data_IF_779350865323
#
_entry.id   IF_779350865323
#
_cell.length_a   1.000
_cell.length_b   1.000
_cell.length_c   1.000
_cell.angle_alpha   90.00
_cell.angle_beta   90.00
_cell.angle_gamma   90.00
#
_symmetry.space_group_name_H-M   'P 1'
#
loop_
_entity.id
_entity.type
_entity.pdbx_description
1 polymer ?
#
# COMPACT_ATOMS: atom_id res chain seq x y z
N UNK A 1 6.04 20.25 2.43
CA UNK A 1 6.58 19.83 1.25
C UNK A 1 5.80 18.84 0.24
N UNK A 2 5.22 19.08 -0.86
CA UNK A 2 4.26 18.05 -1.50
C UNK A 2 5.14 17.38 -1.79
N UNK A 3 3.97 15.90 -2.13
CA UNK A 3 4.87 14.55 -2.68
C UNK A 3 3.56 13.89 -3.54
N UNK A 4 4.23 13.12 -4.22
CA UNK A 4 3.08 12.59 -5.41
C UNK A 4 4.31 11.51 -6.09
N UNK A 5 3.48 10.51 -6.92
CA UNK A 5 4.24 9.23 -7.55
C UNK A 5 3.09 9.32 -8.70
N UNK A 6 3.69 8.84 -9.98
CA UNK A 6 3.28 8.43 -11.13
C UNK A 6 3.50 6.98 -11.33
N UNK A 7 2.97 6.40 -12.21
CA UNK A 7 3.52 5.15 -12.48
C UNK A 7 2.71 4.11 -13.68
N UNK A 8 2.89 3.54 -14.60
CA UNK A 8 2.30 2.47 -15.65
C UNK A 8 1.49 1.87 -14.97
N UNK A 9 2.39 1.22 -13.85
CA UNK A 9 1.80 -0.45 -13.15
C UNK A 9 0.72 0.03 -12.39
N UNK A 10 -0.26 -1.03 -11.45
CA UNK A 10 -1.34 -0.79 -10.62
C UNK A 10 -0.09 0.63 -9.24
N UNK A 11 -0.66 0.98 -8.91
CA UNK A 11 0.00 1.81 -7.88
C UNK A 11 0.10 0.90 -6.33
N UNK A 12 -0.70 -0.16 -5.96
CA UNK A 12 -0.05 -1.03 -5.02
C UNK A 12 1.11 -1.85 -5.98
N UNK A 13 1.15 -1.75 -6.82
CA UNK A 13 2.67 -2.55 -7.15
C UNK A 13 3.76 -2.61 -6.58
N UNK A 14 4.82 -3.06 -6.50
CA UNK A 14 6.08 -3.17 -4.89
C UNK A 14 6.48 -1.89 -5.04
N UNK A 15 6.62 -1.26 -6.41
CA UNK A 15 7.58 -0.27 -7.18
C UNK A 15 6.99 1.21 -6.62
N UNK A 16 6.35 0.97 -6.58
CA UNK A 16 5.05 2.66 -5.87
C UNK A 16 4.71 2.13 -4.61
N UNK A 17 4.77 0.98 -4.27
CA UNK A 17 4.16 0.75 -3.13
C UNK A 17 5.21 0.81 -2.38
N UNK A 18 6.88 0.92 -2.23
CA UNK A 18 7.97 1.18 -1.42
C UNK A 18 7.86 2.64 -1.20
N UNK A 19 6.96 3.15 -1.57
CA UNK A 19 7.15 4.90 -0.61
C UNK A 19 6.35 4.74 0.50
N UNK A 20 5.30 4.15 0.24
CA UNK A 20 4.16 4.92 1.50
C UNK A 20 3.95 3.44 1.92
N UNK A 21 4.21 1.90 1.58
CA UNK A 21 3.39 1.14 2.04
C UNK A 21 4.34 0.07 3.18
N UNK A 22 3.77 -0.53 3.75
CA UNK A 22 5.01 -1.45 4.77
C UNK A 22 3.96 -2.55 4.95
N UNK A 23 4.14 -3.83 4.67
CA UNK A 23 3.48 -4.96 3.97
C UNK A 23 5.07 -5.95 4.13
N UNK A 24 4.84 -7.25 4.93
CA UNK A 24 5.32 -8.95 5.16
C UNK A 24 5.51 -9.28 3.20
N UNK A 25 4.78 -9.14 2.61
CA UNK A 25 4.49 -9.53 0.88
C UNK A 25 4.12 -8.37 0.41
N UNK A 26 5.09 -8.20 -0.45
CA UNK A 26 4.78 -7.38 -2.11
C UNK A 26 3.20 -7.38 -2.63
N UNK A 27 2.92 -8.63 -2.12
CA UNK A 27 2.20 -9.23 -3.21
C UNK A 27 0.73 -9.22 -2.47
N UNK A 28 0.55 -8.45 -1.36
CA UNK A 28 -0.88 -7.76 -0.75
C UNK A 28 -0.77 -6.56 -0.72
N UNK A 29 -1.58 -6.94 -2.20
CA UNK A 29 -2.34 -5.85 -2.90
C UNK A 29 -3.54 -5.15 -2.15
N UNK A 30 -4.20 -6.11 -2.11
CA UNK A 30 -5.45 -5.81 -1.26
C UNK A 30 -5.78 -7.07 -0.50
N UNK A 31 -7.03 -6.71 0.18
CA UNK A 31 -7.32 -7.57 1.47
C UNK A 31 -7.58 -9.16 1.17
N UNK A 32 -7.98 -9.22 -0.31
CA UNK A 32 -8.13 -10.55 -1.17
C UNK A 32 -6.85 -11.16 -1.14
N UNK A 33 -5.65 -10.69 -1.12
CA UNK A 33 -4.34 -11.23 -0.92
C UNK A 33 -3.91 -11.58 0.30
N UNK A 34 -4.68 -10.98 1.19
CA UNK A 34 -3.89 -10.72 2.91
C UNK A 34 -4.28 -12.11 2.83
N UNK A 35 -3.38 -13.41 3.96
CA UNK A 35 -4.14 -14.19 3.98
C UNK A 35 -5.09 -14.11 5.60
N UNK A 36 -6.13 -15.13 5.68
CA UNK A 36 -7.25 -14.34 6.42
C UNK A 36 -7.21 -14.02 7.85
N UNK A 37 -6.12 -14.99 8.56
CA UNK A 37 -5.06 -14.96 9.10
C UNK A 37 -4.57 -13.86 9.89
N UNK A 38 -4.05 -12.84 9.04
CA UNK A 38 -3.51 -11.81 9.00
C UNK A 38 -4.07 -10.38 9.13
N UNK A 39 -5.28 -10.68 8.21
CA UNK A 39 -6.12 -9.30 7.74
C UNK A 39 -6.80 -8.64 9.25
N UNK A 40 -6.61 -9.05 10.26
CA UNK A 40 -6.84 -8.64 11.85
C UNK A 40 -6.07 -7.58 11.94
N UNK A 41 -4.81 -7.90 11.77
CA UNK A 41 -3.42 -7.03 12.02
C UNK A 41 -2.62 -6.49 11.32
N UNK A 42 -2.72 -6.68 10.27
CA UNK A 42 -1.69 -6.54 9.05
C UNK A 42 -2.79 -5.59 7.83
N UNK A 43 -2.79 -4.59 7.42
CA UNK A 43 -3.33 -3.76 6.38
C UNK A 43 -2.91 -4.21 4.91
N UNK A 44 -3.60 -4.29 4.40
CA UNK A 44 -3.67 -4.42 2.87
C UNK A 44 -2.55 -2.85 2.46
N UNK A 45 -1.95 -3.08 0.80
CA UNK A 45 -1.05 -1.98 0.67
C UNK A 45 -2.26 -0.64 -0.05
N UNK A 46 -3.43 -1.35 -0.32
CA UNK A 46 -4.55 -0.25 -0.69
C UNK A 46 -4.82 0.59 0.44
N UNK A 47 -5.02 -0.21 1.32
CA UNK A 47 -5.19 0.36 2.70
C UNK A 47 -4.77 1.23 3.32
N UNK A 48 -3.21 1.23 3.15
CA UNK A 48 -1.89 2.05 3.37
C UNK A 48 -1.88 3.28 2.23
N UNK A 49 -1.86 3.02 1.30
CA UNK A 49 -2.44 4.20 0.85
C UNK A 49 -3.40 4.90 1.25
N UNK A 50 -4.47 4.96 1.72
CA UNK A 50 -5.18 6.07 1.85
C UNK A 50 -5.44 6.10 3.47
N UNK A 51 -4.98 5.45 4.40
CA UNK A 51 -5.16 5.46 5.78
C UNK A 51 -3.70 6.05 6.53
N UNK A 52 -2.76 5.46 6.10
CA UNK A 52 -1.64 5.86 6.54
C UNK A 52 -1.01 6.60 5.90
N UNK A 53 0.19 7.08 6.68
CA UNK A 53 1.71 8.00 6.26
C UNK A 53 2.59 7.25 5.65
N UNK A 54 3.07 7.76 4.48
CA UNK A 54 2.93 9.01 3.75
C UNK A 54 1.57 8.77 3.10
N UNK A 55 1.11 8.05 2.55
CA UNK A 55 0.21 7.89 1.11
C UNK A 55 -1.22 8.54 1.56
N UNK A 56 -1.36 9.07 2.76
CA UNK A 56 -2.70 9.60 2.94
C UNK A 56 -2.81 11.07 2.45
N UNK A 57 -1.45 11.16 2.48
CA UNK A 57 -1.21 12.81 2.40
C UNK A 57 -0.43 12.98 0.65
N UNK A 58 -0.57 12.01 -0.44
CA UNK A 58 -0.13 12.25 -1.67
C UNK A 58 -1.16 13.15 -2.21
N UNK A 59 -0.65 14.34 -2.87
CA UNK A 59 -0.99 15.92 -3.47
C UNK A 59 -1.53 15.56 -4.70
#
# INVERSE_FOLDING_TARGET
KSTGLVTTTRVTHATPAALYAHASSRYWEDDGKVPSAARASCKDIAKQLLEDEPGKNLN
#
